data_IF_592601311744
#
_entry.id   IF_592601311744
#
_cell.length_a   1.000
_cell.length_b   1.000
_cell.length_c   1.000
_cell.angle_alpha   90.00
_cell.angle_beta   90.00
_cell.angle_gamma   90.00
#
_symmetry.space_group_name_H-M   'P 1'
#
loop_
_entity.id
_entity.type
_entity.pdbx_description
1 polymer ?
#
# COMPACT_ATOMS: atom_id res chain seq x y z
N UNK A 1 -19.27 -0.13 -14.77
CA UNK A 1 -18.56 1.50 -14.53
C UNK A 1 -17.40 -0.01 -13.86
N UNK A 2 -15.84 0.83 -14.66
CA UNK A 2 -14.27 0.03 -13.97
C UNK A 2 -14.11 1.29 -12.61
N UNK A 3 -13.74 0.95 -11.83
CA UNK A 3 -13.49 1.54 -10.46
C UNK A 3 -12.00 1.94 -10.77
N UNK A 4 -11.44 3.23 -10.68
CA UNK A 4 -10.35 4.06 -11.09
C UNK A 4 -9.97 5.06 -9.68
N UNK A 5 -8.51 4.95 -9.59
CA UNK A 5 -7.91 5.74 -8.41
C UNK A 5 -8.49 7.06 -8.97
N UNK A 6 -9.11 7.91 -8.49
CA UNK A 6 -8.87 9.74 -8.28
C UNK A 6 -7.94 9.97 -6.88
N UNK A 7 -7.88 9.75 -6.47
CA UNK A 7 -6.83 10.34 -5.51
C UNK A 7 -5.94 9.33 -4.36
N UNK A 8 -4.54 9.08 -4.29
CA UNK A 8 -3.58 8.64 -3.27
C UNK A 8 -3.15 9.66 -2.45
N UNK A 9 -3.49 9.31 -1.00
CA UNK A 9 -2.57 10.17 0.10
C UNK A 9 -2.02 9.03 0.55
N UNK A 10 -0.84 9.86 0.78
CA UNK A 10 0.14 9.30 2.29
C UNK A 10 0.62 9.83 3.28
N UNK A 11 0.34 9.40 4.67
CA UNK A 11 0.78 9.50 5.60
C UNK A 11 2.11 9.27 6.30
N UNK A 12 2.89 9.90 6.32
CA UNK A 12 4.03 9.48 6.53
C UNK A 12 4.07 9.64 8.45
N UNK A 13 4.07 8.29 9.25
CA UNK A 13 4.12 9.05 10.80
C UNK A 13 5.85 9.15 11.21
N UNK A 14 5.79 10.65 11.33
CA UNK A 14 6.93 10.87 11.97
C UNK A 14 6.63 10.69 13.82
N UNK A 15 6.91 9.65 14.25
CA UNK A 15 7.21 9.58 15.49
C UNK A 15 8.71 9.64 15.67
N UNK A 16 9.25 10.65 17.07
CA UNK A 16 10.31 10.87 17.24
C UNK A 16 11.10 9.32 17.21
N UNK A 17 12.39 10.06 17.17
CA UNK A 17 14.15 9.44 16.89
C UNK A 17 13.89 8.19 18.33
N UNK A 18 14.09 7.40 18.08
CA UNK A 18 15.34 6.71 18.76
C UNK A 18 15.17 4.75 18.11
N UNK A 19 14.28 4.22 17.07
CA UNK A 19 14.36 2.63 16.38
C UNK A 19 15.02 2.52 14.86
N UNK A 20 15.71 2.37 14.46
CA UNK A 20 16.34 2.01 13.45
C UNK A 20 15.12 0.59 12.64
N UNK A 21 13.81 0.80 12.77
CA UNK A 21 12.68 0.22 12.18
C UNK A 21 12.28 0.95 11.22
N UNK A 22 12.02 0.55 9.75
CA UNK A 22 11.57 0.84 8.94
C UNK A 22 9.90 1.11 9.15
N UNK A 23 9.40 2.34 9.69
CA UNK A 23 8.16 2.30 10.05
C UNK A 23 7.06 2.63 8.84
N UNK A 24 6.40 1.98 8.69
CA UNK A 24 4.97 1.59 7.72
C UNK A 24 4.35 2.98 7.49
N UNK A 25 4.25 3.35 5.97
CA UNK A 25 3.46 4.26 5.65
C UNK A 25 2.06 4.06 5.82
N UNK A 26 0.81 4.89 5.82
CA UNK A 26 -0.14 4.93 5.60
C UNK A 26 -0.62 5.54 4.72
N UNK A 27 -1.13 4.26 3.32
CA UNK A 27 -1.75 4.88 2.30
C UNK A 27 -3.24 5.21 2.04
N UNK A 28 -3.96 5.95 2.04
CA UNK A 28 -5.64 6.64 1.70
C UNK A 28 -5.39 6.34 -0.07
N UNK A 29 -6.14 5.50 -0.62
CA UNK A 29 -6.77 5.57 -1.57
C UNK A 29 -8.40 6.04 -1.78
N UNK A 30 -8.36 6.70 -2.79
CA UNK A 30 -10.08 7.30 -2.74
C UNK A 30 -10.07 7.03 -4.18
N UNK A 31 -11.41 6.55 -4.67
CA UNK A 31 -12.00 5.82 -5.85
C UNK A 31 -12.44 7.12 -6.40
N UNK A 32 -12.61 6.98 -8.01
CA UNK A 32 -13.87 7.90 -8.62
C UNK A 32 -15.11 7.85 -8.21
N UNK A 33 -15.53 6.88 -7.37
CA UNK A 33 -16.90 7.03 -6.87
C UNK A 33 -17.21 7.38 -4.95
N UNK A 34 -15.33 8.68 -4.79
CA UNK A 34 -15.20 8.94 -3.52
C UNK A 34 -15.45 8.00 -2.01
N UNK A 35 -15.30 6.37 -2.85
CA UNK A 35 -14.81 5.64 -1.94
C UNK A 35 -13.70 5.72 -1.34
N UNK A 36 -13.52 5.59 0.35
CA UNK A 36 -12.09 5.86 0.89
C UNK A 36 -12.04 4.59 1.39
N UNK A 37 -10.16 4.12 0.83
CA UNK A 37 -9.74 3.10 1.63
C UNK A 37 -8.10 2.93 1.89
N UNK A 38 -7.69 2.33 3.43
CA UNK A 38 -6.70 2.73 3.93
C UNK A 38 -5.80 1.28 3.85
N UNK A 39 -4.40 0.76 3.96
CA UNK A 39 -3.73 -0.04 3.83
C UNK A 39 -2.41 0.39 4.02
N UNK A 40 -1.42 -0.05 4.90
CA UNK A 40 -0.07 0.34 5.68
C UNK A 40 0.85 -0.21 4.62
N UNK A 41 1.78 0.40 3.83
CA UNK A 41 2.73 -0.10 2.90
C UNK A 41 3.77 -0.53 4.02
N UNK A 42 4.56 -1.26 4.18
CA UNK A 42 6.08 -1.78 4.45
C UNK A 42 6.76 -2.08 3.39
N UNK A 43 8.67 -1.84 3.59
CA UNK A 43 9.49 -2.06 3.15
C UNK A 43 10.05 -3.59 2.98
N UNK A 44 10.41 -4.30 1.89
CA UNK A 44 11.34 -5.17 2.13
C UNK A 44 12.73 -5.20 2.51
N UNK A 45 12.96 -3.97 2.78
CA UNK A 45 14.38 -4.07 3.74
C UNK A 45 13.86 -4.48 5.30
N UNK A 46 12.65 -4.34 5.33
CA UNK A 46 12.29 -5.26 6.55
C UNK A 46 12.59 -6.56 6.76
N UNK A 47 12.24 -7.47 5.76
CA UNK A 47 11.71 -9.03 5.93
C UNK A 47 13.27 -9.39 4.92
N UNK A 48 14.16 -9.78 5.48
CA UNK A 48 15.56 -9.90 5.59
C UNK A 48 15.63 -10.99 5.15
N UNK A 49 14.31 -11.68 4.00
CA UNK A 49 14.74 -13.26 3.40
C UNK A 49 14.49 -13.64 2.35
N UNK A 50 14.78 -13.75 1.28
CA UNK A 50 13.84 -14.74 -0.12
C UNK A 50 12.71 -14.72 -0.30
N UNK A 51 12.68 -13.73 -0.52
CA UNK A 51 11.38 -13.00 -1.17
C UNK A 51 11.84 -13.42 -2.75
N UNK A 52 10.53 -14.21 -3.11
CA UNK A 52 10.81 -14.72 -4.70
C UNK A 52 11.02 -12.93 -5.50
N UNK A 53 11.91 -12.48 -5.87
CA UNK A 53 12.30 -11.37 -6.89
C UNK A 53 11.03 -11.32 -7.79
N UNK A 54 10.54 -12.70 -8.15
CA UNK A 54 9.37 -12.46 -9.07
C UNK A 54 8.49 -11.40 -9.28
N UNK A 55 8.23 -11.76 -7.55
CA UNK A 55 6.78 -10.73 -7.25
C UNK A 55 7.06 -9.08 -6.36
N UNK A 56 6.83 -8.27 -7.18
CA UNK A 56 7.34 -7.05 -6.82
C UNK A 56 6.48 -6.63 -5.73
N UNK A 57 5.25 -7.07 -5.42
CA UNK A 57 4.95 -6.71 -3.73
C UNK A 57 4.20 -7.71 -3.07
N UNK A 58 3.73 -7.87 -2.06
CA UNK A 58 2.95 -9.04 -1.09
C UNK A 58 1.91 -8.35 -0.49
N UNK A 59 0.99 -8.78 -0.01
CA UNK A 59 -0.45 -8.04 0.64
C UNK A 59 -0.87 -9.19 1.42
N UNK A 60 -1.24 -8.45 2.90
CA UNK A 60 -2.18 -9.29 3.76
C UNK A 60 -3.46 -8.32 4.04
N UNK A 61 -4.44 -8.53 4.76
CA UNK A 61 -5.63 -7.35 5.12
C UNK A 61 -4.75 -6.16 5.82
N UNK A 62 -5.11 -5.17 5.40
CA UNK A 62 -4.44 -3.92 5.58
C UNK A 62 -3.10 -3.79 5.89
N UNK A 63 -2.15 -4.48 5.08
CA UNK A 63 -0.87 -4.48 4.96
C UNK A 63 -0.02 -4.85 3.40
N UNK A 64 0.70 -4.12 2.84
CA UNK A 64 1.18 -4.12 2.08
C UNK A 64 2.63 -3.79 2.22
N UNK A 65 3.40 -4.97 1.78
CA UNK A 65 4.91 -5.73 1.55
C UNK A 65 5.36 -5.21 0.01
N UNK A 66 6.56 -3.76 -0.43
CA UNK A 66 7.08 -3.51 -1.25
C UNK A 66 8.17 -2.95 -1.68
N UNK A 67 9.04 -3.08 -2.36
CA UNK A 67 10.32 -2.45 -2.10
C UNK A 67 10.61 -1.41 -2.04
N UNK A 68 9.73 -0.54 -2.23
CA UNK A 68 9.88 1.03 -2.10
C UNK A 68 8.53 1.45 -1.98
N UNK A 69 8.37 2.48 -1.00
CA UNK A 69 7.06 3.67 -0.89
C UNK A 69 6.57 4.65 -2.31
N UNK A 70 7.56 4.47 -3.01
CA UNK A 70 7.55 6.07 -4.27
C UNK A 70 6.34 5.87 -4.46
N UNK A 71 5.12 7.34 -4.70
CA UNK A 71 3.94 7.63 -5.60
C UNK A 71 3.39 6.38 -6.28
N UNK A 72 4.56 6.10 -7.59
CA UNK A 72 4.48 5.68 -8.96
C UNK A 72 4.29 4.30 -8.30
N UNK A 73 5.23 3.61 -7.09
CA UNK A 73 5.15 2.13 -6.65
C UNK A 73 4.30 2.09 -6.34
N UNK A 74 3.29 2.91 -5.36
CA UNK A 74 1.88 2.97 -4.53
C UNK A 74 0.80 2.93 -5.83
N UNK A 75 0.82 3.96 -6.66
CA UNK A 75 0.03 4.01 -7.75
C UNK A 75 -0.28 2.26 -8.79
N UNK A 76 1.24 2.09 -9.33
CA UNK A 76 1.20 0.79 -9.77
C UNK A 76 0.59 -0.46 -9.03
N UNK A 77 0.87 -0.21 -7.50
CA UNK A 77 0.64 -1.93 -6.71
C UNK A 77 -0.87 -1.65 -7.06
N UNK A 78 -1.54 -0.38 -6.63
CA UNK A 78 -3.04 -0.41 -6.20
C UNK A 78 -3.86 -0.27 -7.53
N UNK A 79 -2.91 0.12 -8.59
CA UNK A 79 -3.92 -0.17 -9.89
C UNK A 79 -3.63 -1.84 -10.29
N UNK A 80 -2.90 -2.76 -10.00
CA UNK A 80 -2.74 -4.01 -10.16
C UNK A 80 -3.96 -4.94 -9.37
N UNK A 81 -3.95 -4.20 -7.81
CA UNK A 81 -4.89 -4.87 -6.95
C UNK A 81 -6.46 -4.37 -7.22
N UNK A 82 -6.05 -3.48 -8.53
CA UNK A 82 -7.88 -3.28 -8.40
C UNK A 82 -8.47 -4.54 -10.12
N UNK A 83 -7.30 -4.35 -10.64
CA UNK A 83 -7.49 -5.23 -12.06
C UNK A 83 -7.29 -6.51 -11.76
N UNK A 84 -6.53 -7.15 -10.12
CA UNK A 84 -6.61 -8.50 -9.80
C UNK A 84 -8.01 -8.98 -9.03
N UNK A 85 -8.87 -8.04 -8.21
CA UNK A 85 -9.81 -7.48 -7.25
C UNK A 85 -9.53 -7.57 -6.00
N UNK A 86 -7.88 -7.96 -5.79
CA UNK A 86 -7.62 -7.98 -4.70
C UNK A 86 -7.40 -6.68 -3.82
N UNK A 87 -7.48 -5.37 -3.98
CA UNK A 87 -7.95 -4.07 -3.49
C UNK A 87 -8.39 -4.41 -2.41
N UNK A 88 -10.03 -5.02 -2.58
CA UNK A 88 -11.00 -5.07 -1.59
C UNK A 88 -10.92 -5.76 -0.56
N UNK A 89 -9.39 -6.59 -0.57
CA UNK A 89 -9.12 -7.55 0.29
C UNK A 89 -8.00 -7.36 1.22
N UNK A 90 -6.73 -6.50 0.72
CA UNK A 90 -5.67 -5.96 1.29
C UNK A 90 -5.87 -4.31 2.08
N UNK A 91 -7.02 -3.86 1.53
CA UNK A 91 -7.40 -2.52 1.96
C UNK A 91 -8.63 -2.71 2.73
N UNK A 92 -8.78 -1.72 3.49
CA UNK A 92 -9.66 -1.66 4.85
C UNK A 92 -10.30 -0.15 4.45
N UNK A 93 -11.67 -0.47 4.39
CA UNK A 93 -12.94 0.47 3.39
C UNK A 93 -13.17 1.16 4.91
N UNK A 94 -12.75 2.62 4.37
CA UNK A 94 -13.05 3.90 5.39
C UNK A 94 -14.65 3.89 5.60
N UNK A 95 -15.18 4.56 6.99
CA UNK A 95 -16.43 4.85 7.15
C UNK A 95 -16.92 6.32 6.95
#
# INVERSE_FOLDING_TARGET
MELEIDKIVIFKNHIEENQAEDKGIDVMVELNDNQKYLSTFFSYRLVNKKIDNSKKYLWRSNMILSFDYQLDTIKWIVNDMLDTGDFYLAFEKLK
#
